data_IF_809163359797
#
_entry.id   IF_809163359797
#
_cell.length_a   1.000
_cell.length_b   1.000
_cell.length_c   1.000
_cell.angle_alpha   90.00
_cell.angle_beta   90.00
_cell.angle_gamma   90.00
#
_symmetry.space_group_name_H-M   'P 1'
#
loop_
_entity.id
_entity.type
_entity.pdbx_description
1 polymer ?
#
# COMPACT_ATOMS: atom_id res chain seq x y z
N UNK A 1 16.97 18.46 8.92
CA UNK A 1 16.41 17.87 9.23
C UNK A 1 15.20 17.77 8.88
N UNK A 2 15.34 18.09 9.26
CA UNK A 2 13.91 18.21 9.53
C UNK A 2 13.49 18.52 8.62
N UNK A 3 13.31 19.02 7.50
CA UNK A 3 12.75 18.98 7.24
C UNK A 3 11.80 17.70 6.82
N UNK A 4 12.37 16.79 6.64
CA UNK A 4 12.19 15.47 6.06
C UNK A 4 11.54 15.10 7.16
N UNK A 5 11.79 15.60 8.49
CA UNK A 5 11.64 15.02 9.28
C UNK A 5 9.60 15.14 9.30
N UNK A 6 9.27 16.15 8.86
CA UNK A 6 7.76 15.97 9.02
C UNK A 6 6.79 15.89 8.65
N UNK A 7 7.51 14.87 7.16
CA UNK A 7 7.26 13.88 6.81
C UNK A 7 7.50 12.96 7.41
N UNK A 8 8.37 12.22 7.50
CA UNK A 8 8.33 10.62 8.10
C UNK A 8 7.39 10.99 9.26
N UNK A 9 7.13 11.65 10.28
CA UNK A 9 6.63 11.43 11.19
C UNK A 9 4.78 11.82 11.26
N UNK A 10 4.56 11.94 10.26
CA UNK A 10 3.19 11.96 9.85
C UNK A 10 2.67 10.87 10.30
N UNK A 11 1.32 10.63 11.14
CA UNK A 11 0.51 9.54 11.09
C UNK A 11 0.25 8.69 9.36
N UNK A 12 0.61 9.51 8.75
CA UNK A 12 -0.08 8.60 7.24
C UNK A 12 1.59 8.19 6.75
N UNK A 13 1.79 8.85 7.03
CA UNK A 13 3.40 8.05 6.97
C UNK A 13 3.92 7.15 7.39
N UNK A 14 3.46 6.98 8.95
CA UNK A 14 3.25 6.15 9.70
C UNK A 14 2.89 4.55 8.92
N UNK A 15 1.23 4.72 8.59
CA UNK A 15 0.55 3.65 8.20
C UNK A 15 1.11 3.60 7.03
N UNK A 16 1.56 4.19 5.89
CA UNK A 16 2.09 3.94 4.70
C UNK A 16 3.37 2.54 5.00
N UNK A 17 4.37 2.95 5.69
CA UNK A 17 5.23 2.02 6.58
C UNK A 17 4.58 0.69 6.88
N UNK A 18 3.69 0.62 7.58
CA UNK A 18 2.99 -0.33 8.33
C UNK A 18 2.39 -1.08 7.63
N UNK A 19 2.19 -1.01 6.37
CA UNK A 19 1.10 -1.75 5.86
C UNK A 19 2.68 -2.38 4.64
N UNK A 20 3.57 -1.32 4.21
CA UNK A 20 4.91 -1.98 3.46
C UNK A 20 5.59 -3.13 4.26
N UNK A 21 5.58 -2.89 5.59
CA UNK A 21 6.25 -3.67 6.51
C UNK A 21 4.90 -5.35 6.62
N UNK A 22 3.79 -4.99 6.45
CA UNK A 22 3.08 -6.27 6.66
C UNK A 22 3.19 -7.07 5.54
N UNK A 23 3.08 -6.52 4.25
CA UNK A 23 3.41 -6.68 3.18
C UNK A 23 4.96 -7.73 2.77
N UNK A 24 5.99 -7.23 3.82
CA UNK A 24 6.90 -7.58 3.54
C UNK A 24 7.54 -9.01 4.20
N UNK A 25 6.64 -9.00 5.52
CA UNK A 25 6.45 -10.11 6.63
C UNK A 25 5.62 -11.04 6.23
N UNK A 26 5.04 -10.57 5.00
CA UNK A 26 4.18 -11.92 4.59
C UNK A 26 2.37 -11.57 5.34
N UNK A 27 2.52 -11.25 6.27
CA UNK A 27 1.06 -10.93 6.98
C UNK A 27 -0.03 -10.58 5.87
N UNK A 28 0.06 -9.72 4.39
CA UNK A 28 -0.85 -9.24 3.31
C UNK A 28 0.36 -9.95 3.05
N UNK A 29 -0.40 -10.94 1.72
CA UNK A 29 0.50 -11.47 0.37
C UNK A 29 -0.14 -11.10 -1.06
N UNK A 30 0.59 -11.37 -1.97
CA UNK A 30 0.10 -10.75 -2.96
C UNK A 30 -1.05 -11.27 -3.41
N UNK A 31 -1.96 -10.60 -4.07
CA UNK A 31 -3.29 -10.17 -4.39
C UNK A 31 -4.39 -10.86 -3.61
N UNK A 32 -4.09 -10.42 -2.09
CA UNK A 32 -4.50 -10.58 -1.39
C UNK A 32 -5.44 -9.22 -0.85
N UNK A 33 -6.53 -9.43 -0.43
CA UNK A 33 -7.55 -8.36 -0.21
C UNK A 33 -7.45 -7.72 0.89
N UNK A 34 -6.96 -6.38 1.03
CA UNK A 34 -6.93 -5.95 2.49
C UNK A 34 -7.89 -5.38 2.94
N UNK A 35 -8.12 -5.40 4.35
CA UNK A 35 -8.82 -5.07 5.35
C UNK A 35 -9.64 -4.00 5.21
N UNK A 36 -10.63 -3.44 5.02
CA UNK A 36 -11.31 -2.18 5.05
C UNK A 36 -10.78 -0.94 5.33
N UNK A 37 -10.77 0.43 4.76
CA UNK A 37 -10.03 1.44 5.69
C UNK A 37 -10.60 1.10 6.99
N UNK A 38 -11.54 1.15 7.42
CA UNK A 38 -11.89 1.14 8.73
C UNK A 38 -11.66 0.44 9.57
N UNK A 39 -11.26 -0.94 9.43
CA UNK A 39 -10.84 -2.14 10.03
C UNK A 39 -9.52 -1.45 10.25
N UNK A 40 -8.80 -1.15 8.89
CA UNK A 40 -7.64 -0.83 9.15
C UNK A 40 -7.11 0.29 10.17
N UNK A 41 -7.90 0.93 9.96
CA UNK A 41 -7.49 2.64 10.83
C UNK A 41 -7.88 1.96 12.15
N UNK A 42 -8.48 1.28 12.84
CA UNK A 42 -8.76 1.15 13.60
C UNK A 42 -8.01 0.08 14.23
N UNK A 43 -7.17 -0.70 13.17
CA UNK A 43 -6.05 -1.93 13.60
C UNK A 43 -4.89 -0.86 14.08
N UNK A 44 -4.37 -0.05 13.74
CA UNK A 44 -3.17 1.13 13.83
C UNK A 44 -3.74 1.95 14.41
N UNK A 45 -4.92 1.74 15.31
CA UNK A 45 -5.13 3.46 15.86
C UNK A 45 -4.76 4.99 15.31
N UNK A 46 -5.43 4.82 13.91
CA UNK A 46 -5.30 5.88 13.30
C UNK A 46 -6.41 6.20 12.52
N UNK A 47 -7.40 7.63 12.04
CA UNK A 47 -8.29 7.82 11.95
C UNK A 47 -8.42 7.29 10.46
N UNK A 48 -9.56 7.77 9.91
CA UNK A 48 -9.95 6.68 8.86
C UNK A 48 -8.94 7.56 7.50
N UNK A 49 -9.24 8.86 7.66
CA UNK A 49 -8.56 9.62 6.98
C UNK A 49 -7.11 9.50 6.72
N UNK A 50 -6.58 9.30 7.87
CA UNK A 50 -5.21 9.33 7.60
C UNK A 50 -4.69 8.01 6.97
N UNK A 51 -5.62 6.63 6.69
CA UNK A 51 -5.83 5.39 6.38
C UNK A 51 -5.91 5.88 5.31
N UNK A 52 -6.95 6.51 4.57
CA UNK A 52 -7.36 6.76 3.23
C UNK A 52 -6.34 7.19 2.72
N UNK A 53 -5.02 8.24 3.23
CA UNK A 53 -4.38 8.35 2.19
C UNK A 53 -3.08 7.62 2.16
N UNK A 54 -2.97 6.97 3.54
CA UNK A 54 -1.65 6.05 3.18
C UNK A 54 -2.54 5.33 2.28
N UNK A 55 -3.73 4.37 2.19
CA UNK A 55 -3.68 3.54 1.02
C UNK A 55 -3.61 4.22 -0.52
N UNK A 56 -4.57 5.48 -0.77
CA UNK A 56 -4.07 5.93 -1.55
C UNK A 56 -2.82 6.53 -2.61
N UNK A 57 -1.58 6.80 -1.52
CA UNK A 57 0.05 6.66 -1.55
C UNK A 57 0.43 5.43 -2.07
N UNK A 58 0.28 4.63 -1.39
CA UNK A 58 0.03 3.16 -2.12
C UNK A 58 -0.26 2.64 -3.10
N UNK A 59 -1.26 3.15 -3.62
CA UNK A 59 -2.33 2.61 -4.66
C UNK A 59 -0.98 3.16 -6.21
N UNK A 60 -1.02 4.75 -5.97
CA UNK A 60 -0.08 5.33 -6.47
C UNK A 60 1.33 4.57 -6.63
N UNK A 61 2.06 4.18 -5.78
CA UNK A 61 3.35 3.62 -5.85
C UNK A 61 3.45 2.56 -6.40
N UNK A 62 2.28 2.00 -6.73
CA UNK A 62 1.93 0.53 -7.37
C UNK A 62 2.21 -0.77 -6.54
N UNK A 63 2.16 -0.57 -5.09
CA UNK A 63 1.89 -1.41 -4.12
C UNK A 63 0.73 -2.15 -3.96
N UNK A 64 -0.26 -1.52 -3.99
CA UNK A 64 -1.55 -1.69 -3.80
C UNK A 64 -2.78 -1.35 -5.31
N UNK A 65 -3.53 -1.94 -5.09
CA UNK A 65 -4.48 -2.37 -6.55
C UNK A 65 -5.61 -1.52 -5.96
N UNK A 66 -6.17 -0.34 -6.60
CA UNK A 66 -8.05 -0.70 -6.45
C UNK A 66 -8.63 -1.12 -7.52
N UNK A 67 -9.74 -2.49 -6.68
CA UNK A 67 -10.47 -2.81 -8.06
C UNK A 67 -11.70 -2.49 -7.64
N UNK A 68 -12.06 -1.66 -8.80
CA UNK A 68 -13.35 -1.28 -9.02
C UNK A 68 -14.68 -1.79 -8.08
N UNK A 69 -15.35 -1.37 -7.20
CA UNK A 69 -16.54 -2.40 -6.84
C UNK A 69 -15.81 -3.76 -6.10
N UNK A 70 -14.49 -4.10 -5.71
CA UNK A 70 -14.20 -4.97 -4.75
C UNK A 70 -13.45 -4.36 -3.96
N UNK A 71 -12.66 -3.53 -3.78
CA UNK A 71 -11.86 -3.51 -2.75
C UNK A 71 -10.59 -3.07 -3.20
N UNK A 72 -9.62 -3.18 -1.93
CA UNK A 72 -7.93 -2.65 -2.91
C UNK A 72 -7.46 -4.04 -2.25
N UNK A 73 -5.86 -4.19 -2.93
CA UNK A 73 -5.93 -5.72 -3.23
C UNK A 73 -4.30 -5.32 -3.61
N UNK A 74 -3.43 -6.11 -2.39
CA UNK A 74 -1.65 -6.30 -2.81
C UNK A 74 -1.26 -6.46 -4.24
N UNK A 75 -0.55 -5.52 -4.76
CA UNK A 75 -0.70 -5.82 -5.94
C UNK A 75 0.30 -7.13 -6.25
N UNK A 76 -0.25 -7.94 -7.21
CA UNK A 76 0.45 -9.52 -7.30
C UNK A 76 1.62 -9.54 -8.24
N UNK A 77 1.53 -8.76 -9.31
CA UNK A 77 2.46 -8.47 -10.08
C UNK A 77 3.27 -7.28 -10.39
N UNK A 78 3.95 -6.83 -8.95
CA UNK A 78 4.85 -5.95 -8.92
C UNK A 78 6.00 -6.18 -9.66
N UNK A 79 6.49 -7.55 -8.77
CA UNK A 79 7.78 -8.01 -9.16
C UNK A 79 7.65 -8.11 -10.59
N UNK A 80 6.38 -8.92 -11.09
CA UNK A 80 5.98 -9.25 -12.13
C UNK A 80 6.64 -8.04 -13.27
N UNK A 81 6.32 -6.86 -12.96
CA UNK A 81 6.11 -6.11 -13.93
C UNK A 81 7.52 -5.87 -14.21
N UNK A 82 8.49 -5.92 -13.14
CA UNK A 82 10.14 -5.92 -13.35
C UNK A 82 10.36 -6.41 -14.40
N UNK A 83 9.96 -7.34 -14.56
CA UNK A 83 10.42 -8.70 -15.55
C UNK A 83 9.66 -8.18 -16.75
N UNK A 84 8.84 -8.32 -16.53
CA UNK A 84 8.16 -8.51 -17.73
C UNK A 84 8.50 -7.32 -18.34
N UNK A 85 8.58 -6.27 -18.08
CA UNK A 85 8.48 -5.52 -18.92
C UNK A 85 9.48 -5.73 -19.91
N UNK A 86 10.02 -6.36 -19.95
CA UNK A 86 10.92 -6.35 -20.89
C UNK A 86 10.94 -7.38 -22.01
N UNK A 87 10.08 -8.30 -21.91
CA UNK A 87 9.84 -8.74 -22.48
C UNK A 87 8.72 -8.69 -23.51
N UNK A 88 7.44 -8.44 -22.35
CA UNK A 88 6.58 -8.12 -22.86
C UNK A 88 6.39 -7.38 -23.62
N UNK A 89 7.42 -6.67 -23.49
CA UNK A 89 7.43 -5.26 -24.19
C UNK A 89 6.87 -5.32 -25.50
N UNK A 90 7.89 -6.45 -25.85
CA UNK A 90 7.74 -6.76 -26.92
C UNK A 90 7.37 -7.60 -27.96
N UNK A 91 6.62 -7.83 -27.08
CA UNK A 91 5.84 -8.37 -27.36
C UNK A 91 5.69 -8.73 -27.84
#
# INVERSE_FOLDING_TARGET
>A
MDETAPYKGTVTERAIERIKAMIGEGLLEPGQRLPTERDLASQLGISRSSMREAIRALTVLGVLEARHGSGIYVRRDRERLVGADLPCLQS
#
